data_IF_518769973083
#
_entry.id   IF_518769973083
#
_cell.length_a   1.000
_cell.length_b   1.000
_cell.length_c   1.000
_cell.angle_alpha   90.00
_cell.angle_beta   90.00
_cell.angle_gamma   90.00
#
_symmetry.space_group_name_H-M   'P 1'
#
loop_
_entity.id
_entity.type
_entity.pdbx_description
1 polymer ?
#
# COMPACT_ATOMS: atom_id res chain seq x y z
N UNK A 1 -49.49 18.47 34.45
CA UNK A 1 -48.85 17.90 33.11
C UNK A 1 -47.31 18.31 32.14
N UNK A 2 -46.87 19.50 32.69
CA UNK A 2 -45.35 19.92 32.64
C UNK A 2 -44.38 19.07 32.97
N UNK A 3 -44.55 19.04 34.42
CA UNK A 3 -43.65 17.88 35.06
C UNK A 3 -43.50 16.81 34.76
N UNK A 4 -44.48 15.99 34.45
CA UNK A 4 -44.61 14.23 34.05
C UNK A 4 -43.48 14.55 32.65
N UNK A 5 -43.90 15.57 31.82
CA UNK A 5 -43.24 15.82 30.38
C UNK A 5 -41.84 16.02 30.68
N UNK A 6 -41.01 16.93 31.50
CA UNK A 6 -39.86 17.12 32.10
C UNK A 6 -38.93 15.69 32.20
N UNK A 7 -39.46 14.92 33.40
CA UNK A 7 -39.46 13.29 33.59
C UNK A 7 -39.26 12.56 32.39
N UNK A 8 -40.19 12.55 31.69
CA UNK A 8 -40.09 11.80 30.46
C UNK A 8 -39.06 11.98 29.54
N UNK A 9 -38.43 13.86 29.01
CA UNK A 9 -37.30 14.18 28.40
C UNK A 9 -35.91 13.40 29.10
N UNK A 10 -35.90 13.50 30.78
CA UNK A 10 -34.65 13.18 31.07
C UNK A 10 -34.62 11.83 30.72
N UNK A 11 -35.57 11.00 30.84
CA UNK A 11 -35.62 9.55 31.22
C UNK A 11 -34.84 9.04 29.52
N UNK A 12 -35.45 9.57 28.80
CA UNK A 12 -35.15 9.54 26.88
C UNK A 12 -33.91 10.15 26.74
N UNK A 13 -33.47 11.13 27.66
CA UNK A 13 -31.86 11.61 27.15
C UNK A 13 -30.78 10.93 28.05
N UNK A 14 -31.22 10.06 29.05
CA UNK A 14 -30.44 8.91 29.62
C UNK A 14 -29.86 7.65 29.21
N UNK A 15 -31.61 7.16 28.54
CA UNK A 15 -31.58 6.02 27.59
C UNK A 15 -30.74 6.61 26.45
N UNK A 16 -30.28 7.06 25.77
CA UNK A 16 -29.64 7.86 24.41
C UNK A 16 -27.97 7.93 24.96
N UNK A 17 -27.65 8.26 26.73
CA UNK A 17 -26.57 8.35 27.07
C UNK A 17 -25.66 6.88 27.42
N UNK A 18 -26.79 5.69 27.80
CA UNK A 18 -26.29 4.41 28.00
C UNK A 18 -26.52 3.02 26.44
N UNK A 19 -27.59 3.68 25.69
CA UNK A 19 -27.59 2.99 25.04
C UNK A 19 -26.61 3.18 23.64
N UNK A 20 -26.01 1.92 23.74
CA UNK A 20 -24.78 1.95 22.53
C UNK A 20 -23.31 2.09 23.07
N UNK A 21 -23.06 1.71 24.53
CA UNK A 21 -22.03 2.01 24.85
C UNK A 21 -21.85 0.30 25.39
N UNK A 22 -21.15 -0.56 24.76
CA UNK A 22 -20.68 -1.76 25.74
C UNK A 22 -19.35 -1.28 26.69
N UNK A 23 -19.71 -2.29 27.90
CA UNK A 23 -18.82 -1.33 28.71
C UNK A 23 -16.94 -1.98 28.38
N UNK A 24 -17.33 -3.19 27.69
CA UNK A 24 -16.12 -3.79 27.23
C UNK A 24 -15.72 -3.84 25.29
N UNK A 25 -14.92 -3.47 25.28
CA UNK A 25 -14.72 -3.43 23.57
C UNK A 25 -14.80 -5.12 23.53
N UNK A 26 -15.27 -5.53 22.92
CA UNK A 26 -15.58 -7.28 22.20
C UNK A 26 -13.74 -7.42 21.79
N UNK A 27 -13.12 -8.64 22.34
CA UNK A 27 -12.02 -8.86 21.49
C UNK A 27 -12.07 -8.81 19.93
N UNK A 28 -10.96 -8.30 19.54
CA UNK A 28 -11.17 -8.29 17.68
C UNK A 28 -11.66 -9.12 17.33
N UNK A 29 -12.78 -9.44 16.52
CA UNK A 29 -13.06 -10.75 15.37
C UNK A 29 -12.28 -11.12 14.13
N UNK A 30 -11.07 -11.25 14.50
CA UNK A 30 -10.24 -11.80 13.66
C UNK A 30 -11.14 -13.50 13.79
N UNK A 31 -11.89 -13.09 12.92
CA UNK A 31 -12.28 -14.61 12.21
C UNK A 31 -11.17 -15.27 11.37
N UNK A 32 -10.34 -16.36 11.75
CA UNK A 32 -9.05 -16.45 10.98
C UNK A 32 -9.91 -17.52 10.18
N UNK A 33 -9.92 -17.16 8.93
CA UNK A 33 -10.75 -18.07 8.13
C UNK A 33 -10.48 -19.18 8.39
N UNK A 34 -10.79 -20.27 8.26
CA UNK A 34 -9.84 -21.53 8.60
C UNK A 34 -9.46 -21.93 6.76
N UNK A 35 -9.70 -21.48 5.98
CA UNK A 35 -9.50 -21.00 4.35
C UNK A 35 -8.11 -20.43 4.40
N UNK A 36 -8.15 -19.66 5.52
CA UNK A 36 -6.98 -18.47 5.17
C UNK A 36 -6.01 -19.88 5.90
N UNK A 37 -4.62 -20.36 4.66
CA UNK A 37 -4.13 -21.04 4.78
C UNK A 37 -2.70 -20.36 5.30
N UNK A 38 -2.18 -20.28 6.63
CA UNK A 38 -1.04 -20.52 6.78
C UNK A 38 0.08 -21.28 6.21
N UNK A 39 0.42 -21.34 4.59
CA UNK A 39 1.17 -21.80 4.17
C UNK A 39 2.52 -22.71 5.36
N UNK A 40 1.86 -23.91 6.37
CA UNK A 40 3.00 -24.37 6.29
C UNK A 40 3.67 -25.53 5.40
N UNK A 41 4.86 -25.14 5.32
CA UNK A 41 5.53 -26.10 4.70
C UNK A 41 5.63 -27.61 4.84
N UNK A 42 4.63 -28.28 4.14
CA UNK A 42 4.30 -29.90 4.50
C UNK A 42 5.97 -30.52 3.31
N UNK A 43 6.65 -30.91 3.93
CA UNK A 43 7.56 -31.71 3.67
C UNK A 43 8.80 -31.16 4.37
N UNK A 44 10.11 -32.41 4.31
CA UNK A 44 11.55 -31.91 4.76
C UNK A 44 11.59 -30.63 3.93
N UNK A 45 12.55 -29.64 4.62
CA UNK A 45 12.71 -28.22 4.31
C UNK A 45 14.48 -29.02 3.64
N UNK A 46 14.60 -28.50 2.13
CA UNK A 46 15.46 -29.05 1.37
C UNK A 46 16.29 -27.35 0.91
N UNK A 47 16.92 -27.36 1.70
CA UNK A 47 17.01 -26.12 1.59
C UNK A 47 17.58 -25.43 -0.33
N UNK A 48 17.07 -24.57 -0.27
CA UNK A 48 17.14 -24.09 -1.29
C UNK A 48 18.43 -23.69 -1.62
N UNK A 49 19.03 -23.64 -3.24
CA UNK A 49 20.39 -23.59 -3.66
C UNK A 49 20.80 -22.57 -3.31
N UNK A 50 22.56 -22.29 -2.56
CA UNK A 50 22.93 -21.23 -2.17
C UNK A 50 23.03 -20.29 -3.34
N UNK A 51 22.20 -18.94 -3.33
CA UNK A 51 22.29 -18.08 -4.73
C UNK A 51 23.97 -17.43 -4.18
N UNK A 52 24.78 -18.06 -5.09
CA UNK A 52 25.90 -17.05 -5.42
C UNK A 52 25.42 -15.74 -6.01
N UNK A 53 26.54 -14.61 -5.47
CA UNK A 53 26.02 -13.35 -5.56
C UNK A 53 25.97 -13.04 -6.91
N UNK A 54 26.22 -13.62 -8.03
CA UNK A 54 25.51 -13.34 -9.48
C UNK A 54 24.23 -13.17 -9.50
N UNK A 55 23.87 -12.17 -10.26
CA UNK A 55 22.34 -12.10 -10.74
C UNK A 55 22.22 -12.83 -11.88
N UNK A 56 21.93 -13.75 -11.42
CA UNK A 56 21.23 -14.79 -12.88
C UNK A 56 20.29 -14.10 -13.83
N UNK A 57 19.80 -13.58 -14.82
CA UNK A 57 18.97 -13.40 -15.88
C UNK A 57 18.57 -15.14 -16.02
N UNK A 58 17.67 -15.87 -15.44
CA UNK A 58 17.29 -16.98 -15.38
C UNK A 58 17.07 -17.75 -16.95
N UNK A 59 16.37 -16.37 -17.60
CA UNK A 59 15.84 -16.95 -18.77
C UNK A 59 15.93 -15.70 -19.99
N UNK A 60 16.63 -15.98 -21.10
CA UNK A 60 16.85 -14.73 -22.28
C UNK A 60 15.69 -14.94 -23.57
N UNK A 61 14.79 -15.98 -22.98
CA UNK A 61 13.91 -16.37 -23.63
C UNK A 61 12.22 -16.62 -23.93
N UNK A 62 11.35 -16.36 -24.49
CA UNK A 62 9.83 -16.09 -23.91
C UNK A 62 9.70 -17.97 -23.60
N UNK A 63 9.27 -18.02 -22.21
CA UNK A 63 8.54 -19.47 -22.21
C UNK A 63 7.19 -19.89 -22.32
N UNK A 64 6.59 -20.82 -23.03
CA UNK A 64 5.60 -20.95 -23.38
C UNK A 64 4.74 -22.11 -22.68
N UNK A 65 3.56 -21.59 -22.07
CA UNK A 65 2.75 -22.71 -21.25
C UNK A 65 1.81 -22.68 -22.18
N UNK A 66 1.48 -24.52 -22.61
CA UNK A 66 -0.08 -24.79 -23.06
C UNK A 66 -0.55 -25.06 -22.27
N UNK A 67 -1.56 -24.74 -21.94
CA UNK A 67 -2.96 -25.43 -21.28
C UNK A 67 -4.09 -25.06 -21.61
N UNK A 68 -4.96 -25.97 -20.72
CA UNK A 68 -6.32 -26.39 -21.28
C UNK A 68 -7.23 -24.91 -21.62
N UNK A 69 -6.56 -23.69 -21.02
CA UNK A 69 -7.46 -22.16 -21.15
C UNK A 69 -6.63 -21.63 -22.31
N UNK A 70 -5.52 -22.39 -22.90
CA UNK A 70 -4.79 -21.21 -23.76
C UNK A 70 -3.47 -21.26 -23.78
N UNK A 71 -2.67 -20.44 -24.82
CA UNK A 71 -0.75 -20.63 -24.29
C UNK A 71 -0.74 -19.30 -23.60
N UNK A 72 -0.23 -19.66 -22.70
CA UNK A 72 0.85 -18.55 -22.10
C UNK A 72 1.88 -18.02 -22.16
N UNK A 73 2.33 -16.86 -22.30
CA UNK A 73 3.55 -16.36 -22.39
C UNK A 73 4.33 -15.98 -21.76
N UNK A 74 5.66 -16.54 -20.88
CA UNK A 74 6.52 -15.76 -20.68
C UNK A 74 7.03 -15.56 -20.49
N UNK A 75 7.95 -13.92 -20.72
CA UNK A 75 8.96 -13.44 -21.20
C UNK A 75 10.20 -13.05 -20.35
N UNK A 76 11.02 -12.44 -20.32
CA UNK A 76 12.43 -12.29 -19.19
C UNK A 76 12.02 -11.43 -18.80
N UNK A 77 12.13 -11.61 -17.14
CA UNK A 77 12.53 -10.43 -16.64
C UNK A 77 13.19 -9.35 -17.35
N UNK A 78 12.63 -8.49 -17.07
CA UNK A 78 13.21 -6.73 -17.36
C UNK A 78 12.94 -5.84 -16.22
N UNK A 79 13.91 -4.43 -16.48
CA UNK A 79 14.20 -3.40 -15.93
C UNK A 79 12.87 -2.42 -16.38
N UNK A 80 12.03 -2.26 -15.52
CA UNK A 80 10.87 -1.09 -15.86
C UNK A 80 11.51 0.15 -16.72
N UNK A 81 12.34 0.51 -15.73
CA UNK A 81 13.47 1.61 -15.93
C UNK A 81 14.82 1.61 -15.70
N UNK A 82 15.38 1.31 -17.51
CA UNK A 82 16.76 0.65 -17.60
C UNK A 82 17.91 1.81 -17.16
N UNK A 83 17.93 2.08 -16.17
CA UNK A 83 18.67 3.41 -15.16
C UNK A 83 19.97 2.63 -14.88
N UNK A 84 21.35 3.20 -15.41
CA UNK A 84 22.59 3.04 -14.61
C UNK A 84 22.55 3.23 -13.17
N UNK A 85 23.16 2.28 -12.83
CA UNK A 85 23.74 2.24 -11.36
C UNK A 85 22.78 2.12 -10.28
N UNK A 86 21.14 2.20 -10.40
CA UNK A 86 19.97 2.39 -9.48
C UNK A 86 20.10 0.49 -9.21
N UNK A 87 19.61 0.16 -8.48
CA UNK A 87 18.66 -0.70 -7.92
C UNK A 87 17.06 -0.62 -8.14
N UNK A 88 16.32 -1.46 -8.61
CA UNK A 88 14.77 -1.07 -8.06
C UNK A 88 14.47 -2.71 -7.64
N UNK A 89 13.69 -2.45 -6.51
CA UNK A 89 12.92 -3.48 -5.99
C UNK A 89 11.71 -3.18 -5.30
N UNK A 90 10.63 -4.02 -4.74
CA UNK A 90 9.37 -3.80 -4.17
C UNK A 90 8.37 -3.05 -5.54
N UNK A 91 8.91 -3.86 -6.60
CA UNK A 91 8.13 -3.85 -7.85
C UNK A 91 6.39 -4.35 -8.07
N UNK A 92 5.57 -2.94 -8.68
CA UNK A 92 4.06 -3.24 -8.01
C UNK A 92 3.53 -2.67 -9.85
N UNK A 93 2.75 -3.23 -10.45
CA UNK A 93 2.18 -2.86 -11.37
C UNK A 93 0.14 -2.63 -11.00
N UNK A 94 0.04 -1.76 -11.83
CA UNK A 94 -1.43 -1.63 -11.99
C UNK A 94 -2.08 -0.88 -13.12
N UNK A 95 -3.43 -1.37 -13.43
CA UNK A 95 -3.83 -1.23 -14.73
C UNK A 95 -5.20 -0.13 -14.21
N UNK A 96 -4.90 0.87 -15.53
CA UNK A 96 -6.51 1.73 -15.84
C UNK A 96 -7.47 1.14 -15.48
N UNK A 97 -8.27 1.48 -14.68
CA UNK A 97 -9.82 0.70 -14.67
C UNK A 97 -10.56 0.70 -16.07
N UNK A 98 -10.57 1.95 -17.04
CA UNK A 98 -11.24 1.51 -18.42
C UNK A 98 -10.04 1.69 -19.37
N UNK A 99 -8.97 2.02 -19.39
CA UNK A 99 -8.24 2.07 -21.13
C UNK A 99 -6.78 1.35 -20.47
N UNK A 100 -6.76 0.09 -21.16
CA UNK A 100 -6.02 -1.15 -20.78
C UNK A 100 -4.47 -0.91 -21.26
N UNK A 101 -4.57 -0.23 -22.03
CA UNK A 101 -3.25 0.51 -22.52
C UNK A 101 -2.66 1.52 -21.77
N UNK A 102 -2.97 1.81 -20.94
CA UNK A 102 -2.22 2.54 -19.85
C UNK A 102 -2.20 1.62 -18.59
N UNK A 103 -1.17 2.25 -18.03
CA UNK A 103 -0.62 1.17 -16.98
C UNK A 103 0.35 2.05 -16.11
N UNK A 104 0.46 1.77 -15.40
CA UNK A 104 1.30 2.09 -13.76
C UNK A 104 1.98 1.66 -13.17
N UNK A 105 3.73 1.15 -13.08
CA UNK A 105 4.49 0.30 -12.87
C UNK A 105 5.31 1.35 -11.58
N UNK A 106 5.45 0.51 -10.49
CA UNK A 106 6.37 1.11 -9.64
C UNK A 106 7.55 0.28 -9.10
N UNK A 107 8.80 0.57 -8.49
CA UNK A 107 9.22 0.41 -7.94
C UNK A 107 9.77 1.42 -6.18
N UNK A 108 10.82 0.52 -5.60
CA UNK A 108 11.85 1.81 -4.44
C UNK A 108 13.06 1.63 -5.21
N UNK A 109 13.57 2.41 -5.90
CA UNK A 109 14.82 2.47 -6.47
C UNK A 109 15.85 3.16 -5.51
N UNK A 110 16.93 2.18 -5.59
CA UNK A 110 18.17 2.92 -4.09
C UNK A 110 19.15 3.09 -5.91
N UNK A 111 19.52 4.35 -5.63
CA UNK A 111 20.69 5.24 -6.37
C UNK A 111 22.07 5.34 -5.14
N UNK A 112 23.00 3.95 -5.97
CA UNK A 112 24.03 3.95 -4.75
C UNK A 112 25.07 4.55 -4.95
N UNK A 113 24.91 5.91 -5.90
CA UNK A 113 26.16 6.74 -6.25
C UNK A 113 25.74 8.06 -5.14
N UNK A 114 24.75 7.54 -4.07
CA UNK A 114 24.75 8.90 -3.32
C UNK A 114 23.69 8.70 -2.23
N UNK A 115 23.68 7.61 -1.74
CA UNK A 115 22.94 6.62 -0.94
C UNK A 115 21.56 7.47 -0.74
N UNK A 116 20.94 7.62 -1.88
CA UNK A 116 19.25 7.92 -2.18
C UNK A 116 18.10 7.32 -2.76
N UNK A 117 17.31 6.89 -1.97
CA UNK A 117 16.13 6.01 -1.99
C UNK A 117 14.94 6.60 -2.32
N UNK A 118 13.97 6.60 -3.14
CA UNK A 118 12.65 7.09 -3.50
C UNK A 118 12.08 5.91 -3.99
N UNK A 119 10.82 6.66 -4.83
CA UNK A 119 9.73 5.47 -5.12
C UNK A 119 9.61 5.95 -7.00
N UNK A 120 9.98 4.79 -7.19
CA UNK A 120 9.86 4.96 -9.33
C UNK A 120 8.64 4.82 -9.87
N UNK A 121 8.73 6.06 -10.60
CA UNK A 121 7.04 6.00 -11.78
C UNK A 121 7.54 5.62 -12.98
N UNK A 122 7.18 4.41 -13.09
CA UNK A 122 6.95 4.52 -14.89
C UNK A 122 5.48 4.32 -15.21
N UNK A 123 5.41 4.60 -16.38
CA UNK A 123 4.42 4.99 -16.99
C UNK A 123 4.15 4.03 -18.84
N UNK A 124 3.47 3.54 -19.07
CA UNK A 124 3.13 2.91 -20.36
C UNK A 124 1.80 3.75 -20.60
N UNK A 125 1.13 3.71 -21.84
CA UNK A 125 0.31 4.42 -22.50
C UNK A 125 0.24 3.49 -23.68
N UNK A 126 0.74 2.65 -24.42
CA UNK A 126 0.89 1.36 -25.11
C UNK A 126 0.33 -0.02 -24.74
N UNK A 127 0.13 -0.29 -23.34
CA UNK A 127 -0.45 -1.42 -23.20
C UNK A 127 1.34 -2.43 -23.17
N UNK A 128 2.13 -1.51 -22.44
CA UNK A 128 3.14 -2.27 -21.83
C UNK A 128 4.30 -2.48 -23.22
N UNK A 129 4.50 -1.92 -24.59
CA UNK A 129 5.37 -1.85 -25.57
C UNK A 129 6.64 -0.89 -25.34
N UNK A 130 6.17 0.04 -24.82
CA UNK A 130 7.06 1.26 -24.33
C UNK A 130 6.67 1.95 -22.61
N UNK A 131 7.86 2.07 -22.43
CA UNK A 131 7.70 2.73 -20.60
C UNK A 131 8.56 4.35 -20.99
N UNK A 132 7.98 4.53 -20.09
CA UNK A 132 8.21 6.13 -19.70
C UNK A 132 8.28 6.62 -18.45
N UNK A 133 9.46 7.11 -17.57
CA UNK A 133 9.16 7.18 -16.04
C UNK A 133 10.92 7.40 -15.51
N UNK A 134 10.58 7.84 -14.19
CA UNK A 134 11.76 8.16 -13.34
C UNK A 134 12.24 7.53 -12.31
N UNK A 135 13.12 7.69 -11.73
CA UNK A 135 13.61 6.48 -10.30
C UNK A 135 13.22 7.81 -9.57
N UNK A 136 12.70 8.40 -8.99
CA UNK A 136 12.83 9.92 -8.49
C UNK A 136 11.06 10.28 -8.82
N UNK A 137 10.55 10.38 -8.23
CA UNK A 137 8.84 10.89 -7.95
C UNK A 137 8.86 12.63 -8.56
N UNK A 138 8.50 13.32 -9.58
CA UNK A 138 8.69 14.44 -9.82
C UNK A 138 7.48 15.31 -9.08
N UNK A 139 7.79 15.63 -7.51
CA UNK A 139 7.07 16.37 -6.36
C UNK A 139 7.60 17.58 -5.97
N UNK A 140 6.63 18.41 -4.95
CA UNK A 140 7.35 19.88 -4.79
C UNK A 140 8.49 19.35 -3.71
N UNK A 141 8.44 18.18 -3.24
CA UNK A 141 9.64 17.88 -2.03
C UNK A 141 9.92 16.54 -2.81
N UNK A 142 11.09 16.18 -2.91
CA UNK A 142 11.57 14.82 -3.50
C UNK A 142 12.18 13.83 -2.28
N UNK A 143 12.09 14.45 -0.82
CA UNK A 143 13.32 14.31 -0.36
C UNK A 143 12.04 13.22 1.04
N UNK A 144 11.15 12.85 0.82
CA UNK A 144 10.04 12.62 1.44
C UNK A 144 9.21 11.06 1.41
N UNK A 145 9.86 10.68 0.49
CA UNK A 145 9.49 9.46 -0.23
C UNK A 145 10.72 8.11 0.09
N UNK A 146 10.20 7.76 0.59
CA UNK A 146 11.37 6.38 1.57
C UNK A 146 11.35 5.49 0.61
N UNK A 147 10.07 4.83 0.13
CA UNK A 147 10.13 3.46 -0.49
C UNK A 147 8.82 2.42 0.09
N UNK A 148 8.38 1.24 -0.25
CA UNK A 148 7.43 0.45 0.19
C UNK A 148 6.03 1.12 -0.84
N UNK A 149 6.48 1.08 -2.41
CA UNK A 149 5.62 1.11 -3.13
C UNK A 149 3.76 0.62 -3.53
N UNK A 150 2.81 1.49 -2.79
CA UNK A 150 1.79 1.17 -3.25
C UNK A 150 0.84 2.02 -4.33
N UNK A 151 1.21 1.92 -5.95
CA UNK A 151 0.47 2.46 -6.70
C UNK A 151 -1.02 2.18 -7.11
N UNK A 152 -1.55 2.96 -7.29
CA UNK A 152 -3.27 2.45 -7.56
C UNK A 152 -3.75 3.69 -9.00
N UNK A 153 -4.74 3.79 -9.62
CA UNK A 153 -5.59 4.24 -10.58
C UNK A 153 -6.95 4.06 -10.03
N UNK A 154 -6.97 5.16 -9.67
CA UNK A 154 -8.55 4.95 -9.47
C UNK A 154 -9.73 5.01 -10.10
N UNK A 155 -11.01 4.82 -10.14
CA UNK A 155 -12.07 5.44 -11.06
C UNK A 155 -11.81 6.31 -12.04
N UNK A 156 -11.82 7.61 -11.82
CA UNK A 156 -11.45 8.48 -12.94
C UNK A 156 -9.99 8.63 -13.30
N UNK A 157 -8.87 7.77 -13.47
CA UNK A 157 -8.02 7.43 -13.96
C UNK A 157 -6.75 8.57 -13.37
N UNK A 158 -6.93 8.78 -12.03
CA UNK A 158 -6.16 9.86 -10.87
C UNK A 158 -4.94 8.85 -10.57
N UNK A 159 -4.06 8.70 -10.39
CA UNK A 159 -2.65 8.15 -10.11
C UNK A 159 -2.43 8.71 -8.87
N UNK A 160 -2.65 7.23 -7.88
CA UNK A 160 -2.18 7.63 -6.24
C UNK A 160 -1.25 7.27 -5.64
N UNK A 161 -0.50 7.15 -5.12
CA UNK A 161 0.93 6.46 -5.07
C UNK A 161 0.95 6.59 -3.66
N UNK A 162 0.88 5.26 -2.97
CA UNK A 162 1.35 5.53 -1.17
C UNK A 162 2.70 4.98 -0.69
N UNK A 163 3.37 5.25 -0.55
CA UNK A 163 4.79 5.47 0.28
C UNK A 163 5.34 5.38 1.90
N UNK A 164 5.95 5.05 2.24
CA UNK A 164 6.48 5.16 3.56
C UNK A 164 7.33 7.13 3.55
N UNK A 165 7.21 7.37 4.47
CA UNK A 165 7.81 8.78 5.54
C UNK A 165 9.27 8.76 5.94
N UNK A 166 9.94 9.94 5.30
CA UNK A 166 11.45 10.33 6.13
C UNK A 166 11.49 11.74 5.91
N UNK A 167 12.38 12.23 6.90
CA UNK A 167 13.20 13.79 6.80
C UNK A 167 14.12 13.59 6.26
N UNK A 168 14.57 12.32 5.26
CA UNK A 168 15.73 12.29 4.14
C UNK A 168 15.42 10.98 3.55
N UNK A 169 15.73 11.07 2.37
CA UNK A 169 15.58 9.42 1.62
C UNK A 169 16.62 8.75 1.99
N UNK A 170 17.30 8.55 3.06
CA UNK A 170 18.10 7.39 3.44
C UNK A 170 17.23 7.34 4.97
N UNK A 171 16.85 8.14 5.63
CA UNK A 171 17.08 8.52 6.86
C UNK A 171 15.35 7.70 7.47
N UNK A 172 15.35 7.75 9.16
CA UNK A 172 14.47 7.15 9.82
C UNK A 172 13.13 7.32 9.25
N UNK A 173 12.21 6.31 9.30
CA UNK A 173 10.58 6.52 9.28
C UNK A 173 10.19 7.97 9.96
N UNK A 174 9.13 8.36 9.42
CA UNK A 174 8.32 9.07 10.19
C UNK A 174 6.75 9.15 9.68
N UNK A 175 6.64 8.04 9.47
CA UNK A 175 5.00 7.78 9.16
C UNK A 175 4.85 7.09 7.40
N UNK A 176 4.06 7.27 7.02
CA UNK A 176 2.98 6.75 5.75
C UNK A 176 2.91 7.96 4.95
N UNK A 177 2.28 8.20 3.76
CA UNK A 177 1.44 9.63 2.87
C UNK A 177 1.66 8.92 1.87
N UNK A 178 0.81 9.75 0.90
CA UNK A 178 0.00 9.31 -0.47
C UNK A 178 0.56 10.89 -0.93
N UNK A 179 1.01 10.51 -2.83
CA UNK A 179 1.19 11.90 -3.10
C UNK A 179 -0.48 11.43 -4.55
N UNK A 180 -0.42 11.90 -5.01
CA UNK A 180 -1.55 12.16 -6.95
C UNK A 180 -1.13 12.80 -7.91
N UNK A 181 -1.44 12.00 -8.90
CA UNK A 181 -1.23 12.65 -10.36
C UNK A 181 -2.13 12.67 -11.11
N UNK A 182 -2.83 13.75 -11.76
CA UNK A 182 -4.06 13.96 -12.86
C UNK A 182 -3.05 13.81 -14.48
N UNK A 183 -2.22 13.87 -14.62
CA UNK A 183 -1.18 13.97 -15.56
C UNK A 183 -0.19 12.72 -16.16
N UNK A 184 -0.79 11.75 -16.02
CA UNK A 184 -0.14 9.96 -16.01
C UNK A 184 1.13 9.73 -15.36
N UNK A 185 1.41 10.95 -14.35
CA UNK A 185 2.46 10.36 -13.48
C UNK A 185 3.62 11.14 -13.81
N UNK A 186 3.37 12.69 -14.90
CA UNK A 186 4.58 13.56 -15.07
C UNK A 186 4.36 14.62 -13.97
N UNK A 187 3.80 14.89 -13.35
CA UNK A 187 3.70 15.79 -11.97
C UNK A 187 2.94 15.10 -10.82
N UNK A 188 3.13 15.37 -9.47
CA UNK A 188 3.20 14.93 -8.37
C UNK A 188 2.49 15.84 -7.34
N UNK A 189 1.09 16.09 -6.45
CA UNK A 189 0.97 16.75 -5.56
C UNK A 189 2.21 16.67 -4.52
N UNK A 190 1.95 18.10 -3.42
CA UNK A 190 2.45 17.89 -2.20
C UNK A 190 2.23 16.10 -1.30
N UNK A 191 3.03 15.95 -0.43
CA UNK A 191 3.04 14.56 0.14
C UNK A 191 1.59 14.69 0.85
N UNK A 192 0.47 14.20 0.91
CA UNK A 192 -0.24 14.03 1.97
C UNK A 192 -0.19 13.26 3.29
N UNK A 193 0.33 13.59 4.43
CA UNK A 193 0.54 12.51 5.64
C UNK A 193 -0.61 11.62 5.98
N UNK A 194 -0.53 10.77 5.63
CA UNK A 194 -1.83 9.77 6.11
C UNK A 194 -1.62 9.42 7.61
N UNK A 195 -0.59 9.08 8.20
CA UNK A 195 0.18 9.00 9.16
C UNK A 195 1.24 9.47 9.69
N UNK A 196 1.74 9.90 11.32
CA UNK A 196 3.14 10.25 11.33
C UNK A 196 3.53 9.52 12.88
N UNK A 197 3.57 8.16 12.07
CA UNK A 197 4.26 7.31 13.62
C UNK A 197 5.65 6.89 12.74
N UNK A 198 6.60 6.11 13.42
CA UNK A 198 8.01 5.32 12.51
C UNK A 198 7.74 4.19 12.16
N UNK A 199 6.87 3.63 13.29
CA UNK A 199 6.80 2.08 13.36
C UNK A 199 5.45 1.26 12.68
N UNK A 200 5.68 2.15 11.56
CA UNK A 200 4.35 1.05 10.63
C UNK A 200 4.83 1.24 9.23
N UNK A 201 4.23 0.19 8.73
CA UNK A 201 4.54 -0.58 7.62
C UNK A 201 3.52 -0.95 6.77
N UNK A 202 3.39 -1.43 5.32
CA UNK A 202 2.63 -2.36 4.69
C UNK A 202 1.34 -1.05 4.47
N UNK A 203 1.56 -0.37 3.94
CA UNK A 203 1.41 0.85 2.99
C UNK A 203 0.59 0.37 2.10
N UNK A 204 0.15 -0.54 1.73
CA UNK A 204 -0.87 -0.99 0.61
C UNK A 204 -1.84 0.32 -0.22
N UNK A 205 -2.29 0.42 -0.98
CA UNK A 205 -3.75 0.58 -1.03
C UNK A 205 -4.59 -0.02 -2.59
N UNK A 206 -5.87 0.16 -2.34
CA UNK A 206 -6.65 -0.18 -3.56
C UNK A 206 -7.65 0.58 -3.51
N UNK A 207 -8.74 0.36 -4.75
CA UNK A 207 -10.00 1.37 -5.25
C UNK A 207 -10.72 0.53 -5.67
N UNK A 208 -12.04 1.26 -4.76
CA UNK A 208 -12.84 -0.42 -5.31
C UNK A 208 -13.52 0.27 -6.29
N UNK A 209 -13.55 -0.76 -7.34
CA UNK A 209 -13.90 -1.20 -8.67
C UNK A 209 -15.39 -1.38 -8.66
N UNK A 210 -16.10 -1.85 -8.22
CA UNK A 210 -17.10 -2.68 -8.08
C UNK A 210 -18.35 -1.90 -8.51
N UNK A 211 -18.82 -1.92 -9.66
CA UNK A 211 -20.16 -0.82 -10.01
C UNK A 211 -21.50 -0.58 -8.95
N UNK A 212 -21.66 -1.81 -8.26
CA UNK A 212 -22.67 -1.65 -7.28
C UNK A 212 -22.37 -1.84 -6.17
N UNK A 213 -21.18 -1.28 -5.90
CA UNK A 213 -20.63 -0.88 -4.73
C UNK A 213 -21.57 1.06 -3.62
N UNK A 214 -21.79 0.48 -2.65
CA UNK A 214 -22.22 2.02 -2.55
C UNK A 214 -20.97 3.28 -2.58
N UNK A 215 -19.93 2.31 -2.32
CA UNK A 215 -18.64 3.26 -1.82
C UNK A 215 -17.83 3.16 -3.61
N UNK A 216 -18.44 3.00 -4.52
CA UNK A 216 -17.69 2.67 -5.69
C UNK A 216 -16.26 4.09 -6.37
N UNK A 217 -15.28 3.99 -6.62
CA UNK A 217 -14.11 4.94 -6.61
C UNK A 217 -13.69 5.07 -5.65
N UNK A 218 -14.20 4.79 -4.56
CA UNK A 218 -13.71 4.81 -3.33
C UNK A 218 -11.70 4.36 -3.01
N UNK A 219 -11.21 4.73 -2.61
CA UNK A 219 -9.48 4.74 -2.53
C UNK A 219 -9.25 4.64 -1.48
N UNK A 220 -9.00 3.10 -1.07
CA UNK A 220 -8.32 2.99 0.81
C UNK A 220 -6.93 2.95 0.70
N UNK A 221 -6.01 3.51 1.45
CA UNK A 221 -4.95 2.78 2.17
C UNK A 221 -5.04 2.28 3.63
N UNK A 222 -4.58 0.67 3.44
CA UNK A 222 -4.63 0.12 4.34
C UNK A 222 -2.68 0.03 4.83
N UNK A 223 -2.45 -0.67 6.69
CA UNK A 223 -1.50 -0.44 7.27
C UNK A 223 -0.82 -1.45 8.52
N UNK A 224 0.08 -1.68 8.71
CA UNK A 224 0.32 -2.32 9.80
C UNK A 224 0.86 -0.97 11.00
N UNK A 225 0.28 -0.72 12.25
CA UNK A 225 1.52 -0.57 13.16
C UNK A 225 1.74 -1.39 14.01
N UNK A 226 3.56 -1.40 14.15
CA UNK A 226 4.11 -2.19 14.59
C UNK A 226 4.54 -2.12 16.23
N UNK A 227 4.47 -2.79 17.45
CA UNK A 227 4.01 -1.94 18.90
C UNK A 227 5.35 -1.46 18.95
N UNK A 228 5.74 -0.25 19.33
CA UNK A 228 6.72 0.50 20.01
C UNK A 228 6.29 2.06 20.84
N UNK A 229 6.22 1.36 22.25
CA UNK A 229 5.53 2.53 23.14
C UNK A 229 4.61 3.80 22.47
N UNK A 230 3.43 3.94 22.52
CA UNK A 230 2.87 4.95 22.20
C UNK A 230 2.66 5.39 23.98
N UNK A 231 3.24 6.56 24.30
CA UNK A 231 3.01 6.85 25.26
C UNK A 231 1.84 7.25 25.57
N UNK A 232 0.77 6.61 25.80
CA UNK A 232 -0.34 7.29 26.63
C UNK A 232 -0.35 7.05 28.28
N UNK A 233 -0.11 8.33 28.30
CA UNK A 233 -0.03 8.44 29.97
C UNK A 233 -1.24 7.38 30.59
N UNK A 234 -0.70 6.82 31.61
CA UNK A 234 -1.05 5.92 32.41
C UNK A 234 -2.13 4.96 32.44
N UNK A 235 -1.99 3.56 32.31
CA UNK A 235 -1.95 2.32 33.09
C UNK A 235 -1.29 1.06 32.75
N UNK A 236 -0.81 0.28 33.56
CA UNK A 236 -0.40 -0.83 33.16
C UNK A 236 -1.28 -2.26 32.64
N UNK A 237 -0.78 -2.84 31.73
CA UNK A 237 -0.54 -4.02 31.34
C UNK A 237 -0.13 -4.21 29.98
N UNK A 238 0.43 -5.24 29.29
CA UNK A 238 0.80 -5.30 28.17
C UNK A 238 0.23 -5.35 26.90
N UNK A 239 0.49 -4.53 25.69
CA UNK A 239 -0.02 -5.11 24.53
C UNK A 239 1.04 -4.83 23.51
N UNK A 240 1.52 -5.87 23.81
CA UNK A 240 2.61 -6.14 22.15
C UNK A 240 1.88 -6.77 21.36
N UNK A 241 0.91 -6.13 20.44
CA UNK A 241 -0.25 -6.40 19.40
C UNK A 241 0.34 -5.18 18.25
N UNK A 242 0.35 -5.83 16.97
CA UNK A 242 0.23 -5.32 15.98
C UNK A 242 -1.18 -4.91 15.40
N UNK A 243 -1.30 -3.58 15.41
CA UNK A 243 -2.78 -2.86 14.64
C UNK A 243 -3.24 -2.67 13.42
N UNK A 244 -3.95 -3.40 12.90
CA UNK A 244 -3.94 -2.40 11.19
C UNK A 244 -4.75 -1.11 11.26
N UNK A 245 -4.78 -0.73 10.26
CA UNK A 245 -5.18 0.91 10.26
C UNK A 245 -5.88 0.68 8.92
N UNK A 246 -6.71 1.70 8.46
CA UNK A 246 -7.33 2.32 7.16
C UNK A 246 -7.57 3.68 7.12
N UNK A 247 -7.42 4.29 5.83
CA UNK A 247 -8.14 5.31 5.57
C UNK A 247 -8.43 5.47 4.25
N UNK A 248 -9.68 6.44 4.00
CA UNK A 248 -10.28 7.00 2.66
C UNK A 248 -8.97 7.90 2.49
N UNK A 249 -8.22 7.78 0.99
CA UNK A 249 -7.61 8.65 0.22
C UNK A 249 -8.43 10.13 -0.44
N UNK A 250 -9.56 9.51 -0.47
CA UNK A 250 -10.34 10.67 -1.71
C UNK A 250 -11.45 10.48 -1.75
#
# INVERSE_FOLDING_TARGET
>A
MKQKLFFLSLMLLGVSFFMGQKSTDESPRWNVDPRSISIYPSGEYTQLPLVTNEIKQFTYDPRVFITPIGVMIATPNFRVHPSSGNQQCETEIVRHPTNPNIMFASAQPIINSNNFINVGVYVTTDGGVTWTGRDTMNAPNLNDQRGDPGPIIDKNGTFIYTHLLSTSNFGSLTGMGANYSTDNGATWSATFPVMLDPNVDKNLAGTDGSPTSPYFGNSYMAWTVFAGSAETAELPEQQTEESPGIRQLY
#
